data_IF_922897690239
#
_entry.id   IF_922897690239
#
_cell.length_a   1.000
_cell.length_b   1.000
_cell.length_c   1.000
_cell.angle_alpha   90.00
_cell.angle_beta   90.00
_cell.angle_gamma   90.00
#
_symmetry.space_group_name_H-M   'P 1'
#
loop_
_entity.id
_entity.type
_entity.pdbx_description
1 polymer ?
#
# COMPACT_ATOMS: atom_id res chain seq x y z
N UNK A 1 -22.83 15.40 2.97
CA UNK A 1 -21.69 14.62 3.69
C UNK A 1 -22.74 13.63 4.36
N UNK A 2 -21.47 12.13 3.94
CA UNK A 2 -22.55 11.08 3.87
C UNK A 2 -23.36 10.47 5.29
N UNK A 3 -22.39 10.87 5.81
CA UNK A 3 -22.54 10.46 7.47
C UNK A 3 -22.47 11.99 8.42
N UNK A 4 -23.54 11.89 9.66
CA UNK A 4 -24.01 13.13 10.86
C UNK A 4 -23.68 12.89 12.22
N UNK A 5 -22.83 11.66 12.22
CA UNK A 5 -22.21 11.37 13.74
C UNK A 5 -20.74 11.76 13.82
N UNK A 6 -20.19 12.71 14.88
CA UNK A 6 -19.16 13.48 15.11
C UNK A 6 -18.14 12.73 15.62
N UNK A 7 -18.31 11.24 15.91
CA UNK A 7 -17.22 10.36 16.33
C UNK A 7 -16.62 9.68 15.08
N UNK A 8 -17.51 9.52 14.31
CA UNK A 8 -17.12 8.52 13.07
C UNK A 8 -16.07 9.56 11.88
N UNK A 9 -16.44 11.05 11.92
CA UNK A 9 -15.61 12.10 10.98
C UNK A 9 -15.05 12.02 11.65
N UNK A 10 -14.16 12.65 13.03
CA UNK A 10 -12.91 12.70 13.54
C UNK A 10 -11.99 11.36 13.24
N UNK A 11 -12.84 10.20 13.63
CA UNK A 11 -11.86 8.99 13.44
C UNK A 11 -11.33 9.05 12.12
N UNK A 12 -12.14 9.19 11.22
CA UNK A 12 -11.90 8.93 9.71
C UNK A 12 -10.66 10.50 9.38
N UNK A 13 -11.21 11.62 10.17
CA UNK A 13 -9.97 12.51 9.85
C UNK A 13 -8.74 11.96 9.98
N UNK A 14 -8.69 11.35 11.33
CA UNK A 14 -7.59 10.94 11.93
C UNK A 14 -6.96 10.24 11.37
N UNK A 15 -7.75 9.05 10.56
CA UNK A 15 -6.98 7.93 9.34
C UNK A 15 -6.55 8.34 8.12
N UNK A 16 -7.57 9.38 7.58
CA UNK A 16 -6.34 9.93 6.77
C UNK A 16 -5.44 10.87 6.73
N UNK A 17 -5.02 11.83 8.20
CA UNK A 17 -4.22 12.03 8.61
C UNK A 17 -3.04 11.20 8.56
N UNK A 18 -3.20 9.89 9.29
CA UNK A 18 -1.89 8.88 9.02
C UNK A 18 -1.66 8.56 7.52
N UNK A 19 -2.94 8.25 6.97
CA UNK A 19 -2.76 7.73 5.23
C UNK A 19 -1.92 8.39 5.15
N UNK A 20 -2.08 9.86 4.75
CA UNK A 20 -1.10 11.01 4.32
C UNK A 20 -0.10 11.21 4.02
N UNK A 21 0.60 10.75 5.05
CA UNK A 21 2.29 10.69 5.30
C UNK A 21 2.17 9.28 3.89
N UNK A 22 1.71 8.42 3.79
CA UNK A 22 1.92 7.59 2.63
C UNK A 22 1.78 8.13 1.20
N UNK A 23 1.14 8.90 1.17
CA UNK A 23 1.08 9.81 -0.59
C UNK A 23 2.20 9.68 -1.39
N UNK A 24 3.43 10.14 -0.90
CA UNK A 24 4.33 9.78 -1.69
C UNK A 24 5.12 8.57 -2.33
N UNK A 25 4.66 7.71 -1.77
CA UNK A 25 4.96 5.63 -1.93
C UNK A 25 3.87 5.75 -2.56
N UNK A 26 2.66 5.50 -2.24
CA UNK A 26 1.58 5.26 -3.22
C UNK A 26 1.62 6.51 -4.92
N UNK A 27 2.38 7.07 -4.63
CA UNK A 27 2.57 7.67 -6.18
C UNK A 27 4.02 7.21 -6.60
N UNK A 28 4.68 6.96 -6.05
CA UNK A 28 5.73 5.91 -6.43
C UNK A 28 5.63 4.48 -6.90
N UNK A 29 4.70 3.89 -5.84
CA UNK A 29 4.15 2.49 -6.37
C UNK A 29 3.38 2.65 -7.47
N UNK A 30 2.52 2.93 -7.53
CA UNK A 30 1.63 3.85 -8.69
C UNK A 30 2.10 3.83 -9.73
N UNK A 31 3.58 4.67 -10.53
CA UNK A 31 4.35 4.93 -11.19
C UNK A 31 4.54 3.85 -11.81
N UNK A 32 5.56 3.12 -10.39
CA UNK A 32 6.08 1.77 -11.09
C UNK A 32 5.48 0.40 -11.34
N UNK A 33 4.25 0.38 -10.77
CA UNK A 33 3.08 -0.42 -11.26
C UNK A 33 2.75 -0.50 -12.28
N UNK A 34 2.31 0.85 -12.96
CA UNK A 34 2.17 1.11 -14.18
C UNK A 34 3.33 1.07 -15.61
N UNK A 35 4.20 1.42 -15.06
CA UNK A 35 5.82 0.72 -16.04
C UNK A 35 5.84 -0.42 -16.33
N UNK A 36 5.37 -1.92 -15.23
CA UNK A 36 5.25 -3.04 -15.19
C UNK A 36 4.17 -3.70 -16.28
N UNK A 37 3.18 -3.09 -15.73
CA UNK A 37 1.78 -3.56 -16.75
C UNK A 37 2.25 -2.79 -17.87
N UNK A 38 2.45 -1.39 -18.57
CA UNK A 38 2.47 -0.72 -20.01
C UNK A 38 4.43 -1.88 -20.34
N UNK A 39 5.05 -2.41 -20.11
CA UNK A 39 5.49 -3.35 -20.78
C UNK A 39 6.07 -4.53 -20.86
N UNK A 40 4.25 -4.82 -20.58
CA UNK A 40 3.54 -6.13 -20.31
C UNK A 40 3.80 -7.38 -19.95
N UNK A 41 4.45 -6.59 -18.86
CA UNK A 41 5.36 -7.51 -17.19
C UNK A 41 3.66 -7.29 -16.29
N UNK A 42 3.25 -8.31 -16.14
CA UNK A 42 1.84 -8.32 -15.30
C UNK A 42 1.72 -9.22 -14.01
N UNK A 43 2.97 -9.84 -14.02
CA UNK A 43 3.24 -11.10 -12.97
C UNK A 43 4.12 -10.34 -12.10
N UNK A 44 4.82 -9.40 -12.39
CA UNK A 44 5.89 -8.92 -11.50
C UNK A 44 5.11 -7.82 -10.53
N UNK A 45 4.40 -7.09 -11.07
CA UNK A 45 3.34 -6.29 -10.50
C UNK A 45 2.46 -6.91 -9.06
N UNK A 46 1.06 -7.98 -9.88
CA UNK A 46 0.37 -8.58 -9.09
C UNK A 46 1.64 -9.57 -8.12
N UNK A 47 2.36 -10.02 -8.13
CA UNK A 47 2.72 -10.88 -6.91
C UNK A 47 3.50 -9.84 -5.77
N UNK A 48 4.08 -8.83 -6.29
CA UNK A 48 4.56 -7.78 -5.49
C UNK A 48 3.35 -7.60 -4.92
N UNK A 49 2.21 -7.17 -5.09
CA UNK A 49 0.78 -6.74 -4.73
C UNK A 49 0.16 -7.67 -4.05
N UNK A 50 0.25 -9.03 -4.10
CA UNK A 50 0.07 -10.40 -3.12
C UNK A 50 0.71 -10.10 -2.11
N UNK A 51 2.44 -10.09 -2.21
CA UNK A 51 2.67 -10.24 -1.13
C UNK A 51 2.51 -8.87 0.14
N UNK A 52 2.66 -8.13 -0.02
CA UNK A 52 2.69 -6.30 0.13
C UNK A 52 1.07 -6.49 1.03
N UNK A 53 -0.39 -6.71 0.05
CA UNK A 53 -1.19 -6.16 0.90
C UNK A 53 -1.37 -7.82 1.52
N UNK A 54 -1.83 -8.99 0.84
CA UNK A 54 -1.78 -10.28 1.47
C UNK A 54 -1.34 -10.82 2.73
N UNK A 55 0.44 -10.56 2.32
CA UNK A 55 1.04 -11.55 3.49
C UNK A 55 1.84 -10.29 4.75
N UNK A 56 1.27 -8.82 4.15
CA UNK A 56 1.58 -8.19 5.17
C UNK A 56 1.16 -7.33 5.67
N UNK A 57 0.32 -6.52 4.88
CA UNK A 57 -0.56 -5.61 5.65
C UNK A 57 -1.99 -6.27 6.21
N UNK A 58 -2.50 -7.00 5.90
CA UNK A 58 -3.68 -8.27 6.57
C UNK A 58 -3.20 -8.63 8.07
N UNK A 59 -1.83 -9.28 8.51
CA UNK A 59 -1.50 -9.71 9.23
C UNK A 59 -1.16 -8.39 10.08
N UNK A 60 -0.27 -7.42 9.72
CA UNK A 60 -0.01 -6.32 10.31
C UNK A 60 -0.62 -5.40 11.05
N UNK A 61 -1.97 -4.73 10.06
CA UNK A 61 -3.71 -4.58 10.66
C UNK A 61 -4.09 -5.62 11.67
N UNK A 62 -3.85 -6.93 10.94
CA UNK A 62 -4.89 -7.51 12.56
C UNK A 62 -3.94 -7.51 14.05
N UNK A 63 -2.24 -7.29 14.14
CA UNK A 63 -1.80 -7.62 15.06
C UNK A 63 -1.84 -6.23 15.62
N UNK A 64 -1.27 -5.37 14.58
CA UNK A 64 -1.52 -3.32 15.45
C UNK A 64 -2.75 -2.92 15.54
N UNK A 65 -4.36 -3.52 15.13
CA UNK A 65 -5.80 -2.93 15.19
C UNK A 65 -6.17 -3.87 16.43
N UNK A 66 -6.22 -5.11 16.58
CA UNK A 66 -6.17 -6.05 17.57
C UNK A 66 -5.68 -6.31 18.61
N UNK A 67 -4.53 -6.96 18.24
CA UNK A 67 -3.32 -7.21 19.61
C UNK A 67 -2.45 -6.17 20.23
N UNK A 68 -2.22 -5.38 19.86
CA UNK A 68 -1.86 -4.15 20.00
C UNK A 68 -3.13 -3.43 20.57
N UNK A 69 -4.62 -3.68 20.59
CA UNK A 69 -5.66 -2.47 20.86
C UNK A 69 -5.18 -1.18 20.04
N UNK A 70 -4.85 -0.96 18.81
CA UNK A 70 -4.67 0.44 18.07
C UNK A 70 -5.69 0.63 17.28
N UNK A 71 -6.98 -0.42 17.42
CA UNK A 71 -8.10 -0.29 16.37
C UNK A 71 -8.24 0.51 15.04
N UNK A 72 -8.84 1.67 14.41
CA UNK A 72 -8.38 2.18 13.42
C UNK A 72 -7.33 2.97 12.90
N UNK A 73 -6.24 3.16 14.17
CA UNK A 73 -5.12 3.66 14.05
C UNK A 73 -3.96 2.58 13.54
N UNK A 74 -4.40 1.57 14.12
CA UNK A 74 -3.45 0.46 14.04
C UNK A 74 -3.63 -0.32 12.54
N UNK A 75 -4.84 -0.16 12.25
CA UNK A 75 -5.66 -0.39 10.13
C UNK A 75 -4.49 0.68 9.58
N UNK A 76 -4.72 1.76 9.90
CA UNK A 76 -4.38 2.82 9.06
C UNK A 76 -2.93 2.78 8.94
N UNK A 77 -1.61 2.66 10.14
CA UNK A 77 -0.21 2.39 10.07
C UNK A 77 0.09 1.49 9.35
N UNK A 78 -0.95 0.04 9.34
CA UNK A 78 -0.76 -1.38 8.37
C UNK A 78 -0.84 -0.64 6.88
N UNK A 79 -1.52 -0.28 6.30
CA UNK A 79 -1.79 0.47 5.31
C UNK A 79 -0.52 1.35 4.70
N UNK A 80 0.11 1.89 5.65
CA UNK A 80 1.20 2.84 5.16
C UNK A 80 2.25 1.90 4.93
N UNK A 81 2.51 0.93 6.16
CA UNK A 81 3.62 0.41 6.18
C UNK A 81 3.64 -0.26 4.91
N UNK A 82 2.75 -0.83 4.44
CA UNK A 82 2.58 -2.14 2.94
C UNK A 82 2.77 -1.03 1.83
N UNK A 83 2.49 0.07 1.90
CA UNK A 83 2.53 0.80 0.29
C UNK A 83 3.34 1.45 0.56
N UNK A 84 4.01 1.54 1.53
CA UNK A 84 5.60 1.87 1.30
C UNK A 84 7.08 0.84 1.02
N UNK A 85 6.58 -0.50 1.94
CA UNK A 85 6.87 -1.51 1.22
C UNK A 85 7.18 -2.24 -0.10
N UNK A 86 6.12 -2.00 -0.50
CA UNK A 86 5.21 -2.06 -2.15
C UNK A 86 6.30 -1.23 -3.18
N UNK A 87 6.53 0.35 -2.76
CA UNK A 87 6.97 0.62 -3.38
C UNK A 87 8.31 0.88 -3.51
N UNK A 88 8.84 0.75 -2.22
CA UNK A 88 10.40 0.10 -2.14
C UNK A 88 10.79 -1.34 -2.58
N UNK A 89 9.76 -2.70 -3.68
CA UNK A 89 10.10 -3.56 -3.62
C UNK A 89 10.19 -3.50 -5.39
N UNK A 90 8.91 -2.43 -5.79
CA UNK A 90 8.35 -2.52 -7.12
C UNK A 90 9.46 -1.19 -7.45
N UNK A 91 10.02 -0.20 -6.44
CA UNK A 91 11.57 0.47 -7.58
C UNK A 91 13.11 -0.28 -7.20
N UNK A 92 13.35 -1.29 -6.58
CA UNK A 92 14.11 -2.42 -6.36
C UNK A 92 13.96 -2.88 -7.92
N UNK A 93 12.90 -3.94 -8.39
CA UNK A 93 12.48 -4.59 -9.10
C UNK A 93 12.60 -3.89 -10.65
N UNK A 94 12.54 -2.55 -10.52
CA UNK A 94 12.22 -1.83 -11.54
C UNK A 94 13.56 -1.42 -12.09
N UNK A 95 14.31 -1.01 -11.12
CA UNK A 95 16.05 -0.94 -11.20
C UNK A 95 16.78 -1.91 -11.97
N UNK A 96 16.27 -3.48 -11.48
CA UNK A 96 17.01 -4.88 -12.57
C UNK A 96 16.43 -4.69 -13.51
N UNK A 97 15.51 -3.93 -14.05
CA UNK A 97 15.11 -4.11 -15.71
C UNK A 97 15.23 -5.02 -16.34
N UNK A 98 14.53 -6.21 -15.38
CA UNK A 98 14.13 -7.52 -16.63
C UNK A 98 12.59 -7.28 -17.20
N UNK A 99 12.02 -6.07 -16.68
CA UNK A 99 10.76 -6.07 -17.41
C UNK A 99 11.35 -5.47 -19.11
N UNK A 100 12.12 -4.81 -18.87
CA UNK A 100 12.77 -4.38 -20.53
C UNK A 100 12.49 -5.52 -21.64
N UNK A 101 13.32 -6.85 -20.94
CA UNK A 101 13.15 -8.00 -21.87
C UNK A 101 12.23 -8.12 -22.13
N UNK A 102 10.72 -8.23 -21.44
CA UNK A 102 9.60 -8.70 -21.92
C UNK A 102 9.34 -8.18 -23.60
N UNK A 103 8.33 -9.02 -24.46
CA UNK A 103 8.23 -8.71 -25.89
C UNK A 103 6.88 -8.51 -26.00
N UNK A 104 6.21 -7.10 -26.03
CA UNK A 104 4.88 -6.84 -25.82
C UNK A 104 4.53 -7.64 -27.48
#
# INVERSE_FOLDING_TARGET
>A
IFINDAEVINQGAHALFIVSFGFVFYALSMVMVQGFNGSGDTLTPTLINFVCFWLIEIPLAWALAIWLDMGLTGASLAIVIAESLLAVIAWWLFRKGKWKLQKV
#
